data_IF_897666595727
#
_entry.id   IF_897666595727
#
_cell.length_a   1.000
_cell.length_b   1.000
_cell.length_c   1.000
_cell.angle_alpha   90.00
_cell.angle_beta   90.00
_cell.angle_gamma   90.00
#
_symmetry.space_group_name_H-M   'P 1'
#
loop_
_entity.id
_entity.type
_entity.pdbx_description
1 polymer ?
#
# COMPACT_ATOMS: atom_id res chain seq x y z
N UNK A 1 -25.97 -3.92 11.22
CA UNK A 1 -24.16 -4.61 10.71
C UNK A 1 -24.40 -5.16 9.60
N UNK A 2 -23.63 -4.69 8.91
CA UNK A 2 -23.27 -4.98 7.29
C UNK A 2 -22.01 -6.06 7.19
N UNK A 3 -21.90 -7.26 7.44
CA UNK A 3 -20.82 -8.07 7.22
C UNK A 3 -20.19 -7.59 5.78
N UNK A 4 -19.11 -7.02 6.01
CA UNK A 4 -17.79 -6.92 4.64
C UNK A 4 -17.67 -8.11 4.68
N UNK A 5 -17.82 -8.68 3.33
CA UNK A 5 -17.27 -9.86 3.22
C UNK A 5 -15.79 -9.64 2.24
N UNK A 6 -14.62 -9.73 2.78
CA UNK A 6 -13.62 -9.39 1.92
C UNK A 6 -13.25 -10.68 0.87
N UNK A 7 -13.01 -10.32 -0.85
CA UNK A 7 -12.79 -11.32 -1.52
C UNK A 7 -11.59 -12.04 -1.63
N UNK A 8 -10.93 -12.99 -1.60
CA UNK A 8 -10.26 -13.84 -2.10
C UNK A 8 -9.04 -13.70 -2.53
N UNK A 9 -8.14 -14.58 -1.67
CA UNK A 9 -6.43 -14.61 -2.16
C UNK A 9 -6.55 -15.78 -3.20
N UNK A 10 -6.15 -15.61 -4.49
CA UNK A 10 -5.79 -16.39 -5.21
C UNK A 10 -4.83 -17.63 -4.81
N UNK A 11 -5.50 -19.10 -4.38
CA UNK A 11 -4.59 -19.97 -4.26
C UNK A 11 -4.45 -21.09 -5.17
N UNK A 12 -3.32 -21.21 -5.87
CA UNK A 12 -3.07 -22.09 -6.88
C UNK A 12 -3.15 -23.60 -5.93
N UNK A 13 -4.23 -24.75 -5.95
CA UNK A 13 -3.73 -25.84 -5.34
C UNK A 13 -3.54 -26.81 -6.88
N UNK A 14 -2.12 -27.29 -7.07
CA UNK A 14 -1.87 -28.19 -7.66
C UNK A 14 -1.93 -29.64 -7.62
N UNK A 15 -3.21 -30.10 -8.16
CA UNK A 15 -3.64 -31.52 -8.26
C UNK A 15 -3.06 -32.22 -9.13
N UNK A 16 -2.11 -33.23 -9.55
CA UNK A 16 -1.91 -33.99 -10.62
C UNK A 16 -3.27 -34.62 -10.86
N UNK A 17 -2.94 -33.87 -12.29
CA UNK A 17 -3.92 -34.28 -13.28
C UNK A 17 -4.78 -32.96 -14.10
N UNK A 18 -4.06 -32.18 -14.72
CA UNK A 18 -4.51 -31.83 -15.67
C UNK A 18 -5.53 -31.11 -16.03
N UNK A 19 -6.03 -30.41 -15.51
CA UNK A 19 -7.00 -29.49 -14.81
C UNK A 19 -6.93 -28.01 -14.17
N UNK A 20 -6.51 -27.55 -14.23
CA UNK A 20 -5.86 -26.14 -13.28
C UNK A 20 -7.36 -25.47 -12.96
N UNK A 21 -8.39 -26.31 -12.02
CA UNK A 21 -9.26 -25.32 -11.79
C UNK A 21 -8.92 -23.97 -10.94
N UNK A 22 -8.85 -23.18 -11.46
CA UNK A 22 -8.91 -21.59 -10.70
C UNK A 22 -9.81 -21.54 -9.88
N UNK A 23 -9.66 -21.88 -8.60
CA UNK A 23 -10.64 -21.65 -7.73
C UNK A 23 -10.41 -20.61 -6.96
N UNK A 24 -11.21 -19.47 -6.38
CA UNK A 24 -11.30 -18.56 -5.20
C UNK A 24 -11.53 -18.68 -3.99
N UNK A 25 -11.06 -18.57 -3.07
CA UNK A 25 -11.45 -19.25 -1.58
C UNK A 25 -11.42 -18.08 -0.84
N UNK A 26 -12.88 -18.33 -0.37
CA UNK A 26 -12.95 -16.97 0.76
C UNK A 26 -12.48 -16.82 1.82
N UNK A 27 -11.80 -16.02 2.70
CA UNK A 27 -11.33 -15.74 3.76
C UNK A 27 -12.41 -14.69 4.80
N UNK A 28 -12.75 -14.34 6.18
CA UNK A 28 -13.24 -13.36 6.49
C UNK A 28 -12.09 -12.27 6.66
N UNK A 29 -12.34 -11.16 7.03
CA UNK A 29 -11.93 -10.04 6.99
C UNK A 29 -10.72 -9.58 8.16
N UNK A 30 -11.32 -10.12 9.47
CA UNK A 30 -10.41 -10.62 10.78
C UNK A 30 -8.80 -11.57 10.39
N UNK A 31 -9.88 -12.98 9.50
CA UNK A 31 -8.56 -13.99 9.40
C UNK A 31 -7.61 -13.03 9.04
N UNK A 32 -7.84 -12.30 7.82
CA UNK A 32 -6.64 -12.13 6.84
C UNK A 32 -5.93 -10.70 7.52
N UNK A 33 -7.14 -9.86 8.15
CA UNK A 33 -6.65 -8.49 8.82
C UNK A 33 -5.10 -9.04 9.73
N UNK A 34 -5.57 -10.06 10.58
CA UNK A 34 -4.68 -10.42 11.40
C UNK A 34 -3.18 -11.61 10.97
N UNK A 35 -3.52 -12.32 9.70
CA UNK A 35 -2.60 -12.63 9.24
C UNK A 35 -1.63 -11.61 8.31
N UNK A 36 -1.93 -10.49 7.66
CA UNK A 36 -0.97 -9.66 7.24
C UNK A 36 -0.07 -9.01 7.90
N UNK A 37 -0.51 -8.83 9.74
CA UNK A 37 -0.36 -8.14 10.49
C UNK A 37 1.06 -9.20 10.74
N UNK A 38 0.74 -10.18 11.46
CA UNK A 38 1.73 -11.37 11.63
C UNK A 38 3.10 -11.51 10.74
N UNK A 39 2.27 -11.41 9.17
CA UNK A 39 3.38 -11.36 7.98
C UNK A 39 4.67 -10.33 7.83
N UNK A 40 3.62 -9.24 8.42
CA UNK A 40 4.20 -7.94 8.39
C UNK A 40 5.57 -7.69 9.35
N UNK A 41 5.19 -8.16 10.73
CA UNK A 41 5.89 -8.27 11.43
C UNK A 41 6.75 -8.86 11.59
N UNK A 42 6.80 -10.41 10.88
CA UNK A 42 8.14 -11.05 10.49
C UNK A 42 8.95 -10.50 9.59
N UNK A 43 8.69 -9.78 8.71
CA UNK A 43 9.34 -8.93 7.95
C UNK A 43 9.54 -7.43 8.56
N UNK A 44 10.04 -7.74 9.94
CA UNK A 44 10.64 -6.01 10.66
C UNK A 44 10.37 -4.98 10.58
N UNK A 45 8.76 -4.84 10.01
CA UNK A 45 7.80 -3.77 10.58
C UNK A 45 7.44 -3.93 11.97
N UNK A 46 7.19 -2.48 12.07
CA UNK A 46 6.59 -2.01 13.51
C UNK A 46 4.63 -2.52 13.45
N UNK A 47 4.03 -2.65 14.77
CA UNK A 47 2.84 -3.46 14.96
C UNK A 47 2.42 -2.02 13.89
N UNK A 48 2.63 -0.51 13.85
CA UNK A 48 1.92 0.13 13.64
C UNK A 48 2.18 0.79 12.03
N UNK A 49 3.48 0.30 11.69
CA UNK A 49 3.93 0.48 10.07
C UNK A 49 3.16 -0.92 9.32
N UNK A 50 2.98 -1.91 10.19
CA UNK A 50 2.36 -3.42 9.78
C UNK A 50 0.97 -3.04 9.47
N UNK A 51 0.06 -2.38 10.22
CA UNK A 51 -1.21 -1.90 10.11
C UNK A 51 -1.51 -1.12 8.74
N UNK A 52 -0.85 0.21 8.70
CA UNK A 52 -0.67 1.42 7.45
C UNK A 52 -0.21 -0.17 5.98
N UNK A 53 0.25 -0.69 6.33
CA UNK A 53 0.51 -1.51 5.11
C UNK A 53 -0.38 -2.42 4.78
N UNK A 54 -0.78 -3.22 5.85
CA UNK A 54 -2.21 -3.98 5.37
C UNK A 54 -3.57 -3.69 5.50
N UNK A 55 -3.46 -2.23 5.74
CA UNK A 55 -4.74 -1.76 5.28
C UNK A 55 -4.91 -1.30 3.89
N UNK A 56 -3.92 -0.64 3.52
CA UNK A 56 -3.76 -0.50 2.28
C UNK A 56 -3.73 -1.71 1.14
N UNK A 57 -3.63 -3.26 1.20
CA UNK A 57 -3.46 -4.22 0.90
C UNK A 57 -4.80 -4.48 0.77
N UNK A 58 -5.36 -4.76 2.30
CA UNK A 58 -7.02 -5.10 2.16
C UNK A 58 -8.09 -4.55 1.31
N UNK A 59 -7.91 -3.41 1.73
CA UNK A 59 -8.28 -2.00 0.90
C UNK A 59 -8.45 -2.22 -0.34
N UNK A 60 -7.55 -2.77 -0.94
CA UNK A 60 -7.14 -3.17 -2.81
C UNK A 60 -8.34 -4.46 -3.04
N UNK A 61 -8.22 -5.63 -1.95
CA UNK A 61 -9.12 -6.64 -2.06
C UNK A 61 -10.41 -6.56 -1.97
N UNK A 62 -10.72 -5.55 -0.79
CA UNK A 62 -12.50 -5.47 -1.00
C UNK A 62 -12.61 -4.50 -2.09
N UNK A 63 -11.94 -3.59 -2.50
CA UNK A 63 -12.56 -3.30 -3.92
C UNK A 63 -12.80 -3.99 -4.81
N UNK A 64 -11.76 -5.19 -5.10
CA UNK A 64 -11.78 -6.03 -5.70
C UNK A 64 -10.82 -5.76 -7.16
N UNK A 65 -10.12 -5.02 -6.69
CA UNK A 65 -8.70 -4.46 -6.97
C UNK A 65 -7.33 -6.38 -6.88
N UNK A 66 -7.27 -7.23 -6.25
CA UNK A 66 -6.85 -8.13 -6.21
C UNK A 66 -5.20 -7.95 -6.69
N UNK A 67 -5.08 -7.39 -7.89
CA UNK A 67 -4.01 -7.32 -8.51
C UNK A 67 -2.91 -6.76 -7.52
N UNK A 68 -3.52 -5.77 -6.56
CA UNK A 68 -2.85 -4.85 -5.57
C UNK A 68 -3.07 -4.98 -4.33
N UNK A 69 -3.82 -6.22 -4.18
CA UNK A 69 -3.99 -6.90 -2.73
C UNK A 69 -2.46 -7.56 -1.92
N UNK A 70 -3.40 -8.67 -1.04
CA UNK A 70 -2.46 -9.22 -0.58
C UNK A 70 -1.48 -10.26 -1.01
N UNK A 71 -1.89 -10.45 -2.23
CA UNK A 71 -0.99 -11.33 -3.32
C UNK A 71 0.04 -10.31 -3.39
N UNK A 72 0.12 -9.06 -3.09
CA UNK A 72 1.71 -8.25 -3.16
C UNK A 72 2.80 -8.29 -2.10
N UNK A 73 2.17 -9.77 -1.10
CA UNK A 73 3.27 -9.68 -0.01
C UNK A 73 4.46 -10.47 -0.57
N UNK A 74 4.22 -11.30 -1.16
CA UNK A 74 5.23 -12.55 -1.76
C UNK A 74 6.25 -11.58 -3.10
N UNK A 75 5.64 -10.61 -3.79
CA UNK A 75 6.49 -9.33 -4.35
C UNK A 75 7.41 -8.52 -3.11
N UNK A 76 6.51 -8.51 -1.95
CA UNK A 76 7.80 -7.14 -0.36
C UNK A 76 8.66 -8.50 -0.35
N UNK A 77 8.55 -9.24 0.18
CA UNK A 77 9.15 -10.37 0.57
C UNK A 77 9.97 -10.67 0.07
N UNK A 78 10.25 -10.44 -1.65
CA UNK A 78 11.37 -11.46 -2.34
C UNK A 78 12.50 -9.66 -2.74
N UNK A 79 11.42 -8.41 -2.53
CA UNK A 79 12.08 -7.06 -2.32
C UNK A 79 12.62 -6.92 -0.89
N UNK A 80 12.39 -7.36 -0.06
CA UNK A 80 13.08 -7.34 0.94
C UNK A 80 14.42 -8.04 1.26
N UNK A 81 14.16 -9.24 0.76
CA UNK A 81 15.21 -10.61 0.60
C UNK A 81 16.68 -10.10 -0.61
N UNK A 82 16.05 -9.58 -1.64
CA UNK A 82 17.09 -8.79 -2.27
C UNK A 82 17.47 -7.10 -2.30
N UNK A 83 17.60 -6.92 -0.97
CA UNK A 83 17.69 -5.69 -0.81
C UNK A 83 17.32 -4.73 -1.74
N UNK A 84 16.33 -4.67 -2.41
CA UNK A 84 15.49 -3.65 -3.16
C UNK A 84 14.09 -2.87 -2.25
N UNK A 85 14.28 -3.38 -1.07
CA UNK A 85 12.71 -2.41 0.03
C UNK A 85 13.63 -2.52 1.17
N UNK A 86 13.82 -1.61 2.01
CA UNK A 86 14.48 -1.60 2.96
C UNK A 86 13.43 -1.45 3.77
N UNK A 87 13.37 -2.02 4.91
CA UNK A 87 12.15 -2.07 6.06
C UNK A 87 12.22 -0.88 6.65
N UNK A 88 13.50 -0.79 7.20
CA UNK A 88 13.86 -0.01 8.62
C UNK A 88 14.39 1.38 8.03
N UNK A 89 13.74 1.53 5.98
CA UNK A 89 14.06 3.12 5.94
C UNK A 89 12.72 3.81 6.37
N UNK A 90 13.36 4.86 7.07
CA UNK A 90 12.20 6.30 6.98
C UNK A 90 12.07 7.40 6.12
N UNK A 91 10.73 8.08 5.68
CA UNK A 91 10.79 9.37 4.60
C UNK A 91 11.48 10.38 5.21
N UNK A 92 12.26 11.06 4.42
CA UNK A 92 12.98 12.07 5.04
C UNK A 92 12.33 13.45 3.61
N UNK A 93 12.47 14.59 4.56
CA UNK A 93 11.77 15.86 3.67
C UNK A 93 13.14 16.24 3.32
N UNK A 94 13.33 16.45 1.96
CA UNK A 94 14.74 17.17 1.62
C UNK A 94 14.24 18.32 0.81
N UNK A 95 13.34 18.57 0.61
CA UNK A 95 12.99 20.17 0.39
C UNK A 95 11.22 20.50 0.83
N UNK A 96 11.37 21.96 1.55
CA UNK A 96 9.93 21.79 1.90
C UNK A 96 9.74 23.61 1.41
N UNK A 97 8.35 23.92 1.22
CA UNK A 97 7.89 25.25 1.26
C UNK A 97 6.43 24.98 1.62
N UNK A 98 6.00 26.39 2.29
CA UNK A 98 4.64 26.23 2.39
C UNK A 98 3.57 25.47 2.11
N UNK A 99 3.48 25.45 0.49
CA UNK A 99 2.66 24.54 -0.25
C UNK A 99 3.21 23.55 -0.61
N UNK A 100 4.14 23.02 -0.51
CA UNK A 100 5.09 21.94 -1.28
C UNK A 100 5.65 20.89 -0.57
N UNK A 101 6.38 19.81 -0.99
CA UNK A 101 7.38 19.35 -0.48
C UNK A 101 7.76 18.23 -1.26
N UNK A 102 9.11 17.89 -1.55
CA UNK A 102 10.02 16.85 -1.94
C UNK A 102 10.22 16.03 -0.51
N UNK A 103 10.08 14.26 -0.74
CA UNK A 103 10.26 13.25 0.06
C UNK A 103 11.07 12.34 -0.71
N UNK A 104 12.23 11.83 0.28
CA UNK A 104 12.89 10.98 -0.04
C UNK A 104 12.81 9.59 0.82
N UNK A 105 11.95 8.59 0.31
CA UNK A 105 12.15 7.46 0.68
C UNK A 105 12.92 6.25 0.92
N UNK A 106 13.99 6.30 0.44
CA UNK A 106 15.37 5.73 0.94
C UNK A 106 15.01 4.07 0.21
N UNK A 107 14.46 3.90 -0.58
CA UNK A 107 13.81 2.54 -1.19
C UNK A 107 12.91 1.87 0.21
N UNK A 108 12.17 2.76 0.89
CA UNK A 108 11.55 1.99 2.00
C UNK A 108 10.32 1.41 1.16
N UNK A 109 9.14 0.63 2.60
CA UNK A 109 7.97 0.51 2.01
C UNK A 109 7.17 1.18 1.36
N UNK A 110 6.58 1.38 -0.12
CA UNK A 110 5.84 2.25 -0.77
C UNK A 110 4.72 2.74 -0.10
N UNK A 111 3.69 1.64 0.56
CA UNK A 111 2.47 2.00 1.66
C UNK A 111 2.87 3.26 2.37
N UNK A 112 4.00 3.27 3.56
CA UNK A 112 4.56 3.82 4.62
C UNK A 112 5.05 5.41 3.86
N UNK A 113 5.62 5.45 3.18
CA UNK A 113 6.38 6.29 2.57
C UNK A 113 5.05 7.43 1.67
N UNK A 114 4.30 6.63 0.91
CA UNK A 114 3.24 7.23 0.28
C UNK A 114 2.20 7.71 1.46
N UNK A 115 1.82 6.98 2.57
CA UNK A 115 0.85 7.39 3.39
C UNK A 115 1.58 8.70 4.36
N UNK A 116 2.96 8.60 4.76
CA UNK A 116 3.40 9.89 5.15
C UNK A 116 3.16 11.32 4.18
N UNK A 117 3.54 11.46 2.69
CA UNK A 117 3.62 11.64 1.92
C UNK A 117 2.02 12.52 1.53
N UNK A 118 0.55 11.71 1.88
CA UNK A 118 -0.18 12.06 1.54
C UNK A 118 -0.25 13.01 2.93
N UNK A 119 -0.02 12.72 4.43
CA UNK A 119 -0.30 13.55 5.46
C UNK A 119 0.27 15.04 5.51
N UNK A 120 1.85 14.94 4.87
CA UNK A 120 1.95 16.12 4.46
C UNK A 120 1.28 16.75 3.39
N UNK A 121 0.92 16.25 2.45
CA UNK A 121 0.04 16.93 1.65
C UNK A 121 -1.15 17.66 1.92
N UNK A 122 -1.92 17.05 3.07
CA UNK A 122 -3.35 17.55 3.85
C UNK A 122 -2.72 18.34 5.13
N UNK A 123 -1.81 18.32 5.61
CA UNK A 123 -1.38 19.40 6.48
C UNK A 123 -1.22 20.78 5.88
N UNK A 124 -0.23 20.86 4.74
CA UNK A 124 -0.35 21.96 4.18
C UNK A 124 -1.22 22.51 3.66
N UNK A 125 -2.07 21.62 2.76
CA UNK A 125 -3.31 21.83 2.28
C UNK A 125 -4.70 22.67 3.20
N UNK A 126 -4.62 21.75 4.24
CA UNK A 126 -5.29 23.15 5.69
C UNK A 126 -4.93 23.98 6.04
N UNK A 127 -3.37 24.58 5.69
CA UNK A 127 -2.85 25.68 6.07
C UNK A 127 -3.13 27.11 4.83
N UNK A 128 -2.60 26.47 3.67
CA UNK A 128 -2.89 27.36 2.88
C UNK A 128 -3.38 26.88 1.54
N UNK A 129 -4.04 26.23 1.54
CA UNK A 129 -5.19 25.91 0.77
C UNK A 129 -5.00 25.02 -0.15
N UNK A 130 -3.31 24.78 -0.19
CA UNK A 130 -3.23 23.66 -1.46
C UNK A 130 -1.85 22.80 -0.86
N UNK A 131 -1.63 21.80 -1.05
CA UNK A 131 -0.39 20.59 -0.74
C UNK A 131 0.00 19.84 -1.82
N UNK A 132 1.32 20.08 -2.27
CA UNK A 132 2.04 19.26 -3.35
C UNK A 132 2.95 18.81 -2.64
N UNK A 133 3.28 17.23 -2.45
CA UNK A 133 3.84 16.34 -2.14
C UNK A 133 4.72 15.77 -3.10
N UNK A 134 5.97 15.82 -3.71
CA UNK A 134 6.86 15.03 -4.65
C UNK A 134 7.44 13.55 -4.21
N UNK A 135 7.75 12.50 -3.98
CA UNK A 135 8.17 10.85 -4.01
C UNK A 135 9.27 10.78 -4.81
N UNK A 136 10.39 10.33 -4.27
CA UNK A 136 11.42 10.04 -4.80
C UNK A 136 12.01 8.69 -4.02
N UNK A 137 12.44 8.01 -4.63
CA UNK A 137 13.53 6.79 -4.21
C UNK A 137 12.33 5.41 -3.20
N UNK A 138 11.09 5.41 -4.13
CA UNK A 138 10.20 4.76 -3.07
C UNK A 138 9.83 3.44 -3.90
N UNK A 139 9.03 2.28 -3.30
CA UNK A 139 8.95 1.59 -3.99
C UNK A 139 7.11 1.14 -4.12
N UNK A 140 6.40 0.18 -5.02
CA UNK A 140 5.03 -0.41 -5.17
C UNK A 140 4.37 -0.27 -3.68
N UNK A 141 3.04 1.08 -3.95
CA UNK A 141 2.65 1.58 -2.94
C UNK A 141 1.32 1.53 -2.78
N UNK A 142 0.61 0.08 -3.46
CA UNK A 142 -0.46 -0.59 -3.55
C UNK A 142 -1.81 0.71 -4.40
N UNK A 143 -2.40 0.98 -4.04
CA UNK A 143 -3.69 1.73 -4.87
C UNK A 143 -3.41 2.82 -4.81
N UNK A 144 -3.41 4.03 -5.76
CA UNK A 144 -3.41 5.30 -5.48
C UNK A 144 -4.69 6.03 -4.86
N UNK A 145 -5.57 5.86 -5.08
CA UNK A 145 -7.25 5.90 -4.49
C UNK A 145 -6.97 5.94 -3.19
N UNK A 146 -6.24 5.16 -2.86
CA UNK A 146 -5.96 5.16 -1.21
C UNK A 146 -5.67 6.20 -0.40
N UNK A 147 -4.48 6.88 -0.98
CA UNK A 147 -4.17 7.49 -0.34
C UNK A 147 -4.70 9.32 -1.00
N UNK A 148 -5.60 9.10 -2.24
CA UNK A 148 -6.31 10.10 -2.45
C UNK A 148 -7.87 10.16 -1.46
N UNK A 149 -8.41 9.30 -1.41
CA UNK A 149 -9.36 9.19 0.05
C UNK A 149 -9.02 9.62 1.04
N UNK A 150 -7.34 9.48 1.40
CA UNK A 150 -7.17 10.11 3.10
C UNK A 150 -7.38 11.66 2.97
N UNK A 151 -7.51 12.27 2.17
CA UNK A 151 -7.67 14.10 1.47
C UNK A 151 -9.08 13.79 2.26
N UNK A 152 -9.95 13.12 1.28
CA UNK A 152 -11.47 13.23 0.90
C UNK A 152 -12.07 13.23 2.63
N UNK A 153 -11.48 12.12 3.48
CA UNK A 153 -11.66 12.28 4.91
C UNK A 153 -11.34 13.18 5.74
N UNK A 154 -10.48 14.18 5.38
CA UNK A 154 -10.36 15.45 5.93
C UNK A 154 -10.85 16.73 5.09
N UNK A 155 -12.28 16.36 4.39
CA UNK A 155 -12.86 17.32 3.78
C UNK A 155 -11.89 17.84 2.68
N UNK A 156 -10.89 17.35 1.98
CA UNK A 156 -10.24 18.26 0.80
C UNK A 156 -10.75 17.25 -0.58
N UNK A 157 -10.37 18.06 -1.29
CA UNK A 157 -9.77 16.95 -2.63
C UNK A 157 -8.31 16.43 -2.82
N UNK A 158 -8.37 15.30 -2.86
CA UNK A 158 -7.38 13.98 -3.07
C UNK A 158 -6.84 13.61 -4.85
N UNK A 159 -5.61 13.98 -4.72
CA UNK A 159 -5.06 13.75 -6.04
C UNK A 159 -3.94 12.99 -5.83
N UNK A 160 -3.40 11.34 -6.23
CA UNK A 160 -2.61 10.63 -6.35
C UNK A 160 -1.97 10.13 -7.12
N UNK A 161 -0.92 10.07 -8.26
CA UNK A 161 -0.25 9.71 -9.34
C UNK A 161 0.79 8.96 -9.13
N UNK A 162 1.55 8.12 -10.37
CA UNK A 162 2.84 8.33 -10.07
C UNK A 162 3.18 7.23 -11.48
N UNK A 163 4.34 7.69 -11.88
CA UNK A 163 4.79 6.85 -13.15
C UNK A 163 4.46 4.77 -13.47
N UNK A 164 3.31 4.93 -14.43
CA UNK A 164 3.33 3.72 -14.47
C UNK A 164 4.92 2.92 -15.67
N UNK A 165 5.33 1.86 -15.11
CA UNK A 165 6.17 1.20 -16.27
C UNK A 165 5.64 1.18 -17.50
N UNK A 166 5.98 1.68 -18.46
CA UNK A 166 5.00 0.57 -20.40
C UNK A 166 5.60 -0.44 -20.35
N UNK A 167 6.49 -1.29 -19.60
CA UNK A 167 6.48 -2.81 -20.07
C UNK A 167 5.60 -3.70 -19.86
N UNK A 168 4.26 -2.88 -19.87
CA UNK A 168 2.98 -3.98 -19.63
C UNK A 168 1.88 -3.43 -20.40
N UNK A 169 2.30 -2.79 -21.30
CA UNK A 169 1.08 -2.38 -22.65
C UNK A 169 1.43 -2.94 -23.73
#
# INVERSE_FOLDING_TARGET
MQQATAWAVTCRKYQEKGLAIMGYVKWSYDTLNHFCGDVFKAFGFSEEEGSIIKDVLLTADLYGIESHGMQRMVRYHKGIEKGTIHPQAKPEVVFETPISAVIDGHNGMGQLISHFAMEKAIEKAKTTGVGIVSVRNSNHFGIAGYYANMACHEGLLGMACTNLSLIHI
#
